data_IF_201879944175
#
_entry.id   IF_201879944175
#
_cell.length_a   1.000
_cell.length_b   1.000
_cell.length_c   1.000
_cell.angle_alpha   90.00
_cell.angle_beta   90.00
_cell.angle_gamma   90.00
#
_symmetry.space_group_name_H-M   'P 1'
#
loop_
_entity.id
_entity.type
_entity.pdbx_description
1 polymer ?
#
# COMPACT_ATOMS: atom_id res chain seq x y z
N UNK A 1 6.27 -12.62 3.15
CA UNK A 1 4.95 -13.85 3.09
C UNK A 1 4.16 -13.38 4.48
N UNK A 2 4.71 -13.06 6.08
CA UNK A 2 3.98 -13.15 6.96
C UNK A 2 2.56 -11.56 6.89
N UNK A 3 3.55 -10.59 5.94
CA UNK A 3 2.69 -8.65 5.79
C UNK A 3 1.69 -9.81 4.57
N UNK A 4 2.40 -10.62 3.77
CA UNK A 4 1.29 -10.76 2.76
C UNK A 4 -0.60 -11.71 3.21
N UNK A 5 0.28 -12.48 3.89
CA UNK A 5 -0.77 -13.31 4.47
C UNK A 5 -1.80 -12.31 5.19
N UNK A 6 -1.65 -11.29 5.90
CA UNK A 6 -2.36 -10.50 6.61
C UNK A 6 -3.25 -9.95 5.67
N UNK A 7 -2.54 -9.47 4.40
CA UNK A 7 -3.15 -8.47 3.52
C UNK A 7 -4.11 -9.19 2.57
N UNK A 8 -3.65 -10.64 2.28
CA UNK A 8 -4.75 -11.56 1.72
C UNK A 8 -5.97 -12.18 2.34
N UNK A 9 -6.13 -11.97 3.75
CA UNK A 9 -6.95 -13.02 4.72
C UNK A 9 -8.00 -11.21 4.92
N UNK A 10 -7.77 -10.04 4.76
CA UNK A 10 -8.27 -8.88 4.73
C UNK A 10 -8.86 -8.79 3.25
N UNK A 11 -8.33 -9.16 2.05
CA UNK A 11 -9.43 -9.66 1.13
C UNK A 11 -9.71 -9.94 1.10
N UNK A 12 -9.67 -11.50 1.03
CA UNK A 12 -10.70 -12.18 1.41
C UNK A 12 -12.38 -12.03 2.01
N UNK A 13 -11.70 -11.42 3.29
CA UNK A 13 -13.00 -10.59 4.00
C UNK A 13 -13.47 -9.51 3.07
N UNK A 14 -13.42 -8.99 2.92
CA UNK A 14 -13.60 -7.57 2.06
C UNK A 14 -14.41 -8.18 0.43
N UNK A 15 -14.06 -9.22 -0.25
CA UNK A 15 -14.13 -9.76 -1.17
C UNK A 15 -15.59 -11.03 -1.29
N UNK A 16 -15.69 -11.67 0.13
CA UNK A 16 -17.31 -11.80 0.59
C UNK A 16 -17.91 -10.96 0.74
N UNK A 17 -18.01 -9.62 1.69
CA UNK A 17 -18.16 -8.89 2.13
C UNK A 17 -19.01 -8.20 0.50
N UNK A 18 -18.30 -7.77 -0.52
CA UNK A 18 -19.00 -7.19 -1.48
C UNK A 18 -19.52 -7.84 -2.37
N UNK A 19 -19.22 -9.62 -2.65
CA UNK A 19 -19.82 -10.07 -3.62
C UNK A 19 -21.44 -10.58 -2.60
N UNK A 20 -21.52 -10.57 -1.58
CA UNK A 20 -22.79 -10.59 -0.30
C UNK A 20 -23.67 -9.41 -1.01
N UNK A 21 -23.14 -7.81 -0.95
CA UNK A 21 -23.63 -6.68 -0.81
C UNK A 21 -24.07 -6.60 -2.19
N UNK A 22 -23.43 -7.18 -3.01
CA UNK A 22 -24.06 -7.09 -4.66
C UNK A 22 -25.38 -7.69 -4.68
N UNK A 23 -25.88 -9.07 -4.02
CA UNK A 23 -26.76 -9.89 -4.27
C UNK A 23 -26.61 -10.86 -6.01
N UNK A 24 -24.94 -10.53 -5.70
CA UNK A 24 -24.58 -11.15 -7.27
C UNK A 24 -24.83 -12.53 -7.02
N UNK A 25 -26.13 -13.50 -8.10
CA UNK A 25 -26.53 -14.55 -7.26
C UNK A 25 -24.97 -15.16 -7.62
N UNK A 26 -24.56 -16.56 -6.91
CA UNK A 26 -23.51 -17.17 -6.46
C UNK A 26 -23.35 -18.16 -7.67
N UNK A 27 -22.75 -17.39 -8.86
CA UNK A 27 -22.55 -18.11 -9.79
C UNK A 27 -21.65 -19.27 -9.61
N UNK A 28 -21.29 -20.27 -10.28
CA UNK A 28 -20.20 -21.61 -10.19
C UNK A 28 -18.92 -20.72 -10.11
N UNK A 29 -19.04 -19.95 -11.09
CA UNK A 29 -17.47 -18.85 -11.27
C UNK A 29 -17.37 -17.65 -10.25
N UNK A 30 -17.95 -16.83 -9.33
CA UNK A 30 -17.75 -16.06 -8.76
C UNK A 30 -17.16 -16.67 -7.35
N UNK A 31 -18.29 -18.33 -7.05
CA UNK A 31 -17.48 -19.06 -5.90
C UNK A 31 -16.09 -19.52 -6.39
N UNK A 32 -15.69 -20.28 -7.21
CA UNK A 32 -14.26 -20.59 -7.60
C UNK A 32 -13.45 -19.70 -7.61
N UNK A 33 -13.75 -18.35 -7.99
CA UNK A 33 -12.75 -17.76 -7.90
C UNK A 33 -12.29 -17.21 -6.32
N UNK A 34 -13.45 -16.71 -5.56
CA UNK A 34 -13.14 -16.83 -4.02
C UNK A 34 -12.27 -17.85 -3.37
N UNK A 35 -13.04 -18.62 -3.81
CA UNK A 35 -12.20 -20.42 -3.45
C UNK A 35 -10.87 -20.26 -3.79
N UNK A 36 -10.60 -19.62 -4.75
CA UNK A 36 -8.90 -19.71 -5.26
C UNK A 36 -8.11 -18.71 -4.25
N UNK A 37 -8.25 -17.77 -3.74
CA UNK A 37 -7.87 -16.81 -2.46
C UNK A 37 -8.11 -17.87 -1.74
N UNK A 38 -8.99 -18.27 -1.19
CA UNK A 38 -9.75 -18.90 0.23
C UNK A 38 -8.67 -19.93 0.25
N UNK A 39 -8.24 -20.80 -0.72
CA UNK A 39 -7.37 -21.86 -0.33
C UNK A 39 -6.22 -21.61 -0.33
N UNK A 40 -5.52 -20.49 -1.19
CA UNK A 40 -4.26 -20.08 -0.73
C UNK A 40 -3.83 -19.36 0.49
N UNK A 41 -5.27 -18.65 1.54
CA UNK A 41 -4.78 -18.21 2.39
C UNK A 41 -4.83 -19.28 3.30
N UNK A 42 -5.38 -20.27 3.12
CA UNK A 42 -5.60 -21.44 3.88
C UNK A 42 -4.55 -22.36 4.12
N UNK A 43 -3.88 -22.55 2.88
CA UNK A 43 -2.64 -22.44 2.57
C UNK A 43 -1.99 -22.56 3.31
N UNK A 44 -1.67 -21.09 3.22
CA UNK A 44 -0.47 -20.04 3.95
C UNK A 44 -0.70 -20.10 5.45
N UNK A 45 -1.60 -20.68 6.14
CA UNK A 45 -1.68 -20.98 7.28
C UNK A 45 -1.30 -22.98 7.91
N UNK A 46 -0.36 -23.37 6.93
CA UNK A 46 0.72 -24.91 6.85
C UNK A 46 1.57 -24.26 8.12
N UNK A 47 1.95 -25.01 8.67
CA UNK A 47 3.45 -24.54 10.05
C UNK A 47 4.39 -24.58 8.89
N UNK A 48 4.83 -24.83 7.65
CA UNK A 48 6.19 -24.00 6.86
C UNK A 48 5.70 -23.02 6.38
N UNK A 49 4.71 -22.66 5.98
CA UNK A 49 4.22 -21.62 5.30
C UNK A 49 4.62 -20.34 5.88
N UNK A 50 3.21 -19.49 6.83
CA UNK A 50 3.59 -18.68 7.72
C UNK A 50 4.95 -18.20 8.59
N UNK A 51 5.19 -19.42 9.52
CA UNK A 51 6.48 -19.47 9.80
C UNK A 51 7.22 -19.00 9.39
N UNK A 52 7.73 -19.28 8.10
CA UNK A 52 8.62 -19.18 7.09
C UNK A 52 9.73 -20.09 6.77
N UNK A 53 8.99 -21.71 7.64
CA UNK A 53 10.41 -22.60 7.53
C UNK A 53 10.07 -23.39 6.57
N UNK A 54 9.92 -23.12 4.93
CA UNK A 54 10.10 -23.83 4.14
C UNK A 54 11.10 -23.38 3.33
N UNK A 55 11.23 -23.99 1.92
CA UNK A 55 12.04 -23.60 1.19
C UNK A 55 12.07 -22.56 0.26
N UNK A 56 13.06 -22.05 -0.27
CA UNK A 56 12.60 -20.79 -1.24
C UNK A 56 11.74 -21.04 -2.16
N UNK A 57 11.96 -21.77 -2.84
CA UNK A 57 11.26 -22.62 -4.06
C UNK A 57 9.64 -22.48 -3.69
N UNK A 58 9.21 -22.94 -2.32
CA UNK A 58 8.26 -23.88 -1.98
C UNK A 58 7.70 -21.99 -1.27
N UNK A 59 8.67 -21.22 -0.68
CA UNK A 59 7.83 -20.02 -0.28
C UNK A 59 7.73 -19.32 -1.78
N UNK A 60 7.96 -19.48 -3.00
CA UNK A 60 8.04 -18.70 -4.03
C UNK A 60 6.13 -19.23 -4.53
N UNK A 61 6.49 -20.56 -4.43
CA UNK A 61 5.32 -21.09 -5.07
C UNK A 61 3.97 -20.45 -4.05
N UNK A 62 4.01 -20.31 -3.09
CA UNK A 62 3.15 -19.53 -1.71
C UNK A 62 2.78 -18.51 -1.92
N UNK A 63 3.84 -17.69 -2.45
CA UNK A 63 3.15 -16.16 -3.30
C UNK A 63 3.09 -15.98 -4.44
N UNK A 64 2.89 -17.05 -5.57
CA UNK A 64 2.41 -17.56 -6.39
C UNK A 64 1.21 -17.47 -6.45
N UNK A 65 0.54 -18.43 -5.54
CA UNK A 65 -0.98 -19.01 -6.09
C UNK A 65 -1.34 -17.65 -4.92
N UNK A 66 -0.92 -17.25 -3.91
CA UNK A 66 -1.46 -15.88 -2.87
C UNK A 66 -1.50 -14.58 -4.47
N UNK A 67 -0.92 -14.50 -5.23
CA UNK A 67 -0.90 -13.39 -6.07
C UNK A 67 -2.04 -14.20 -6.72
N UNK A 68 -1.62 -15.46 -7.32
CA UNK A 68 -3.11 -15.79 -8.30
C UNK A 68 -4.34 -15.47 -7.66
N UNK A 69 -4.61 -15.67 -6.50
CA UNK A 69 -5.94 -15.51 -5.26
C UNK A 69 -6.30 -13.77 -5.62
N UNK A 70 -5.10 -13.00 -5.23
CA UNK A 70 -5.03 -11.69 -5.48
C UNK A 70 -6.22 -11.24 -7.01
N UNK A 71 -5.57 -11.61 -8.03
CA UNK A 71 -6.06 -11.61 -9.36
C UNK A 71 -7.67 -11.94 -9.54
N UNK A 72 -8.06 -13.57 -8.71
CA UNK A 72 -9.54 -13.29 -8.45
C UNK A 72 -10.40 -12.27 -7.73
N UNK A 73 -9.96 -12.51 -6.64
CA UNK A 73 -10.72 -11.51 -5.89
C UNK A 73 -11.06 -10.20 -6.72
N UNK A 74 -9.68 -9.39 -7.31
CA UNK A 74 -10.07 -8.13 -8.10
C UNK A 74 -11.37 -8.09 -9.19
N UNK A 75 -10.84 -9.35 -9.73
CA UNK A 75 -12.60 -9.76 -10.74
C UNK A 75 -13.74 -9.68 -10.12
N UNK A 76 -13.76 -10.38 -8.71
CA UNK A 76 -15.45 -10.71 -7.64
C UNK A 76 -15.32 -9.47 -7.39
N UNK A 77 -14.68 -8.44 -7.09
CA UNK A 77 -14.90 -7.16 -6.35
C UNK A 77 -15.08 -5.93 -7.98
N UNK A 78 -14.44 -6.38 -8.87
CA UNK A 78 -15.17 -5.69 -10.28
C UNK A 78 -16.59 -5.52 -10.26
N UNK A 79 -16.58 -6.98 -10.69
CA UNK A 79 -18.01 -7.29 -10.64
C UNK A 79 -19.39 -7.33 -9.80
N UNK A 80 -19.01 -7.13 -8.32
CA UNK A 80 -19.66 -7.08 -7.52
C UNK A 80 -19.95 -5.52 -7.40
N UNK A 81 -18.61 -4.33 -8.04
CA UNK A 81 -18.95 -2.95 -7.80
C UNK A 81 -19.78 -2.64 -9.55
N UNK A 82 -19.73 -3.15 -10.30
CA UNK A 82 -20.35 -3.23 -11.13
C UNK A 82 -21.61 -3.26 -11.32
N UNK A 83 -22.23 -4.24 -10.68
CA UNK A 83 -23.04 -4.62 -10.31
C UNK A 83 -24.21 -3.55 -9.52
N UNK A 84 -23.34 -3.29 -8.09
CA UNK A 84 -23.85 -2.41 -6.86
C UNK A 84 -24.00 -0.98 -7.92
N UNK A 85 -23.39 -0.59 -8.53
CA UNK A 85 -23.01 0.51 -8.95
C UNK A 85 -24.57 0.76 -10.45
N UNK A 86 -24.72 -0.31 -11.05
CA UNK A 86 -25.65 -0.67 -11.66
C UNK A 86 -26.74 -0.05 -11.16
N UNK A 87 -27.50 -1.13 -9.73
CA UNK A 87 -28.55 -0.75 -9.07
C UNK A 87 -29.07 0.51 -8.58
N UNK A 88 -27.82 0.77 -8.11
CA UNK A 88 -27.67 2.32 -7.55
C UNK A 88 -27.97 3.23 -8.71
N UNK A 89 -27.60 3.48 -9.54
CA UNK A 89 -27.90 4.13 -11.13
C UNK A 89 -29.36 3.94 -11.99
N UNK A 90 -29.85 2.79 -11.53
CA UNK A 90 -30.68 2.03 -12.28
C UNK A 90 -30.68 2.34 -14.01
N UNK A 91 -29.57 1.99 -14.59
CA UNK A 91 -28.82 1.39 -15.47
C UNK A 91 -27.75 0.45 -15.75
N UNK A 92 -28.11 -0.31 -17.08
CA UNK A 92 -26.88 -1.47 -17.33
C UNK A 92 -25.82 -1.05 -17.82
N UNK A 93 -24.99 0.16 -17.64
CA UNK A 93 -23.68 0.71 -18.48
C UNK A 93 -23.10 -0.04 -17.18
N UNK A 94 -21.53 -0.62 -18.57
CA UNK A 94 -20.80 -1.43 -17.47
C UNK A 94 -19.75 -0.14 -16.89
N UNK A 95 -19.72 -0.19 -15.46
CA UNK A 95 -18.42 1.05 -15.08
C UNK A 95 -17.03 0.61 -15.72
N UNK A 96 -15.92 1.42 -15.81
CA UNK A 96 -14.30 1.27 -16.06
C UNK A 96 -14.25 0.33 -15.15
N UNK A 97 -12.91 -0.73 -15.13
CA UNK A 97 -12.55 -1.98 -14.19
C UNK A 97 -11.90 -0.89 -12.90
N UNK A 98 -12.27 -1.41 -11.97
CA UNK A 98 -11.50 -0.96 -10.29
C UNK A 98 -10.14 -1.36 -10.51
N UNK A 99 -9.15 -0.96 -10.18
CA UNK A 99 -7.72 -1.66 -10.05
C UNK A 99 -7.39 -1.70 -8.60
N UNK A 100 -6.67 -2.95 -7.76
CA UNK A 100 -5.99 -2.37 -6.44
C UNK A 100 -4.83 -1.85 -7.09
N UNK A 101 -4.14 -1.19 -5.93
CA UNK A 101 -2.65 -1.07 -6.24
C UNK A 101 -1.85 -1.24 -5.14
N UNK A 102 -1.11 -2.42 -5.54
CA UNK A 102 -0.56 -3.84 -4.44
C UNK A 102 0.91 -3.03 -3.98
N UNK A 103 1.14 -1.99 -4.85
CA UNK A 103 2.71 -1.43 -3.94
C UNK A 103 2.56 -0.05 -3.43
N UNK A 104 1.09 0.29 -2.56
CA UNK A 104 1.39 1.32 -2.18
C UNK A 104 2.18 2.19 -1.31
N UNK A 105 2.72 0.94 -0.63
CA UNK A 105 3.59 0.87 0.51
C UNK A 105 4.53 1.65 -0.03
N UNK A 106 5.04 0.89 -1.60
CA UNK A 106 6.53 1.56 -2.22
C UNK A 106 5.96 2.53 -3.35
N UNK A 107 5.10 3.41 -2.62
CA UNK A 107 5.04 4.69 -3.27
C UNK A 107 4.48 4.61 -4.85
N UNK A 108 4.01 3.18 -5.54
CA UNK A 108 3.73 2.92 -6.53
C UNK A 108 2.33 2.75 -7.01
N UNK A 109 1.74 3.16 -8.31
CA UNK A 109 1.04 2.57 -8.62
C UNK A 109 0.67 3.13 -10.08
N UNK A 110 1.02 1.91 -10.79
CA UNK A 110 0.84 1.78 -12.41
C UNK A 110 -0.18 2.72 -12.94
N UNK A 111 -1.44 2.24 -12.32
CA UNK A 111 -2.78 2.96 -12.66
C UNK A 111 -2.74 4.65 -12.65
N UNK A 112 -2.51 4.93 -11.46
CA UNK A 112 -2.33 6.51 -11.60
C UNK A 112 -0.64 7.14 -12.30
N UNK A 113 -0.03 6.69 -12.50
CA UNK A 113 1.20 7.06 -13.24
C UNK A 113 0.97 7.05 -14.84
N UNK A 114 -0.15 6.29 -14.83
CA UNK A 114 -0.90 6.23 -16.63
C UNK A 114 -2.28 7.69 -16.95
N UNK A 115 -2.37 7.90 -15.66
CA UNK A 115 -3.93 8.43 -15.51
C UNK A 115 -3.88 10.12 -14.91
N UNK A 116 -4.21 10.63 -15.38
CA UNK A 116 -4.78 12.36 -14.93
C UNK A 116 -6.12 12.21 -14.50
N UNK A 117 -6.82 11.66 -14.63
CA UNK A 117 -8.46 11.57 -13.78
C UNK A 117 -8.65 10.50 -13.60
N UNK A 118 -9.16 9.92 -12.93
CA UNK A 118 -9.53 9.23 -11.35
C UNK A 118 -10.61 9.15 -10.35
N UNK A 119 -11.04 7.95 -10.15
CA UNK A 119 -11.62 8.08 -9.05
C UNK A 119 -11.15 7.29 -7.70
N UNK A 120 -11.29 7.63 -6.75
CA UNK A 120 -10.70 6.71 -5.27
C UNK A 120 -12.05 6.14 -4.60
N UNK A 121 -12.15 4.91 -4.99
CA UNK A 121 -13.14 4.53 -3.69
C UNK A 121 -12.84 3.65 -2.65
N UNK A 122 -12.97 4.60 -1.15
CA UNK A 122 -12.25 3.63 0.07
C UNK A 122 -13.68 2.95 0.45
N UNK A 123 -13.42 1.40 0.74
CA UNK A 123 -14.58 0.79 1.12
C UNK A 123 -14.14 0.15 2.83
N UNK A 124 -14.72 0.23 2.89
CA UNK A 124 -15.09 -0.18 5.00
C UNK A 124 -15.88 -1.25 4.83
N UNK A 125 -14.86 -2.50 5.77
CA UNK A 125 -15.29 -3.56 5.85
C UNK A 125 -15.63 -3.51 7.49
N UNK A 126 -16.01 -2.69 8.47
CA UNK A 126 -15.94 -2.50 9.77
C UNK A 126 -17.82 -2.40 9.98
N UNK A 127 -17.65 -2.46 11.00
CA UNK A 127 -19.47 -2.38 11.58
C UNK A 127 -19.28 -0.77 12.18
N UNK A 128 -18.40 -0.34 12.18
CA UNK A 128 -18.12 1.39 12.68
C UNK A 128 -17.70 2.02 11.50
N UNK A 129 -18.27 3.37 11.98
CA UNK A 129 -17.04 4.33 10.94
C UNK A 129 -15.72 4.72 10.64
N UNK A 130 -14.98 5.07 9.86
CA UNK A 130 -13.73 4.69 9.62
C UNK A 130 -13.34 6.12 8.93
N UNK A 131 -12.19 6.83 9.86
CA UNK A 131 -11.56 7.68 9.37
C UNK A 131 -10.20 7.24 8.94
N UNK A 132 -10.03 7.47 7.92
CA UNK A 132 -8.36 7.07 7.69
C UNK A 132 -7.74 8.24 6.80
N UNK A 133 -6.02 8.18 6.78
CA UNK A 133 -5.43 8.46 6.08
C UNK A 133 -5.61 7.77 4.69
N UNK A 134 -5.83 8.39 3.81
CA UNK A 134 -5.29 7.91 2.43
C UNK A 134 -4.06 8.49 1.31
N UNK A 135 -3.57 7.68 0.42
CA UNK A 135 -1.90 7.80 0.44
C UNK A 135 -2.14 7.53 -1.13
N UNK A 136 -2.03 8.69 -2.28
CA UNK A 136 -2.09 8.30 -3.19
C UNK A 136 -0.53 8.50 -4.23
N UNK A 137 -0.04 8.00 -4.96
CA UNK A 137 1.10 8.46 -5.90
C UNK A 137 0.87 9.47 -7.12
N UNK A 138 1.52 10.56 -6.58
CA UNK A 138 1.68 11.84 -7.67
C UNK A 138 3.05 11.72 -8.59
N UNK A 139 2.79 11.23 -9.75
CA UNK A 139 3.80 10.74 -10.72
C UNK A 139 4.05 12.50 -11.23
N UNK A 140 2.88 13.18 -11.79
CA UNK A 140 3.23 14.70 -12.49
C UNK A 140 3.56 15.70 -11.57
N UNK A 141 4.52 16.36 -12.04
CA UNK A 141 4.83 18.01 -11.47
C UNK A 141 3.73 18.87 -11.15
N UNK A 142 3.01 18.86 -10.99
CA UNK A 142 1.84 19.59 -10.49
C UNK A 142 1.96 19.80 -9.11
N UNK A 143 1.56 21.30 -8.75
CA UNK A 143 1.15 21.57 -7.12
C UNK A 143 -0.30 21.84 -6.47
N UNK A 144 -0.87 21.33 -7.70
CA UNK A 144 -2.88 21.45 -7.65
C UNK A 144 -3.64 20.28 -7.91
N UNK A 145 -4.08 19.80 -7.36
CA UNK A 145 -5.39 18.47 -7.10
C UNK A 145 -6.46 19.03 -7.30
N UNK A 146 -7.59 18.71 -8.09
CA UNK A 146 -8.81 18.80 -8.07
C UNK A 146 -9.01 17.32 -8.10
N UNK A 147 -9.64 17.77 -6.15
CA UNK A 147 -9.85 16.76 -5.06
C UNK A 147 -11.52 16.46 -4.90
N UNK A 148 -12.22 16.35 -5.20
CA UNK A 148 -13.67 16.44 -4.62
C UNK A 148 -14.35 15.33 -4.11
N UNK A 149 -15.58 14.98 -3.24
CA UNK A 149 -15.90 13.91 -2.36
C UNK A 149 -17.66 13.59 -3.68
N UNK A 150 -18.26 12.19 -3.10
CA UNK A 150 -19.17 12.30 -3.94
C UNK A 150 -20.31 13.37 -4.22
N UNK A 151 -20.36 14.70 -3.12
CA UNK A 151 -21.29 16.03 -3.46
C UNK A 151 -20.75 16.40 -4.14
N UNK A 152 -19.44 16.33 -4.55
CA UNK A 152 -18.60 17.83 -5.02
C UNK A 152 -17.99 18.52 -4.24
N UNK A 153 -17.72 17.82 -3.26
CA UNK A 153 -17.28 19.07 -1.88
C UNK A 153 -15.88 19.13 -2.23
N UNK A 154 -15.04 20.13 -2.15
CA UNK A 154 -13.46 20.17 -2.16
C UNK A 154 -13.24 19.08 -1.17
N UNK A 155 -12.31 18.44 -1.16
CA UNK A 155 -11.40 17.65 0.42
C UNK A 155 -10.25 18.39 0.39
N UNK A 156 -10.09 18.72 1.60
CA UNK A 156 -8.36 18.50 2.21
C UNK A 156 -7.61 17.85 1.84
N UNK A 157 -6.45 18.23 1.00
CA UNK A 157 -5.36 17.39 1.10
C UNK A 157 -3.74 18.14 0.95
N UNK A 158 -3.23 17.07 1.25
CA UNK A 158 -1.17 17.52 1.27
C UNK A 158 -1.02 16.73 0.52
N UNK A 159 0.17 17.78 -0.50
CA UNK A 159 1.09 17.15 -1.48
C UNK A 159 2.41 16.54 -0.10
N UNK A 160 3.10 15.71 -0.21
CA UNK A 160 4.34 15.21 0.70
C UNK A 160 4.87 14.61 -0.10
N UNK A 161 6.20 14.74 -0.23
CA UNK A 161 7.51 14.23 -0.70
C UNK A 161 7.74 12.83 -0.18
N UNK A 162 7.83 11.88 -1.40
CA UNK A 162 8.18 10.64 -0.56
C UNK A 162 9.83 10.53 -0.05
N UNK A 163 9.67 9.70 1.15
CA UNK A 163 10.74 9.64 1.83
C UNK A 163 11.93 8.64 1.21
N UNK A 164 12.64 9.15 0.02
CA UNK A 164 13.53 8.45 0.11
C UNK A 164 15.01 8.32 -0.27
N UNK A 165 15.39 7.61 0.71
CA UNK A 165 16.80 7.17 1.14
C UNK A 165 17.69 6.80 0.22
N UNK A 166 19.09 7.23 0.34
CA UNK A 166 19.85 6.19 -0.98
C UNK A 166 20.16 4.93 -0.05
N UNK A 167 19.70 4.22 0.98
CA UNK A 167 19.42 2.57 0.99
C UNK A 167 18.43 2.05 0.54
N UNK A 168 16.87 2.69 -0.32
CA UNK A 168 16.25 2.09 -0.78
C UNK A 168 16.64 1.63 -2.58
N UNK A 169 15.63 0.63 -2.84
CA UNK A 169 16.51 0.07 -4.21
C UNK A 169 15.79 0.75 -5.16
N UNK A 170 16.35 0.97 -6.36
CA UNK A 170 16.40 1.66 -7.25
C UNK A 170 15.14 1.33 -7.82
N UNK A 171 14.21 1.96 -8.01
CA UNK A 171 12.44 1.52 -8.29
C UNK A 171 11.96 2.56 -9.14
N UNK A 172 11.85 2.48 -10.76
CA UNK A 172 11.83 3.39 -11.59
C UNK A 172 10.20 3.84 -11.56
N UNK A 173 9.61 3.20 -10.76
CA UNK A 173 8.08 2.81 -11.05
C UNK A 173 7.28 3.63 -9.54
N UNK A 174 8.61 4.30 -8.68
CA UNK A 174 8.56 4.58 -7.43
C UNK A 174 8.09 6.39 -7.97
N UNK A 175 7.20 6.80 -7.13
CA UNK A 175 6.72 8.09 -7.34
C UNK A 175 7.39 9.35 -6.61
N UNK A 176 8.04 10.44 -6.89
CA UNK A 176 8.83 11.28 -5.97
C UNK A 176 7.50 11.91 -4.97
N UNK A 177 6.36 12.19 -5.45
CA UNK A 177 5.37 12.88 -4.21
C UNK A 177 4.09 12.22 -4.10
N UNK A 178 3.28 11.96 -3.13
CA UNK A 178 2.06 11.85 -2.83
C UNK A 178 1.02 12.86 -2.62
N UNK A 179 -0.34 11.99 -2.75
CA UNK A 179 -1.60 13.03 -2.30
C UNK A 179 -1.70 12.47 -0.69
N UNK A 180 -1.86 12.77 0.31
CA UNK A 180 -2.66 12.89 1.38
C UNK A 180 -3.55 13.46 1.86
N UNK A 181 -4.43 12.50 2.06
CA UNK A 181 -6.20 13.05 2.21
C UNK A 181 -7.07 12.11 3.63
N UNK A 182 -8.07 13.03 4.55
CA UNK A 182 -8.71 12.14 4.95
C UNK A 182 -10.01 11.56 4.53
N UNK A 183 -9.97 9.81 4.34
CA UNK A 183 -11.02 9.43 4.01
C UNK A 183 -11.71 9.00 5.16
N UNK A 184 -13.33 9.42 5.18
CA UNK A 184 -14.57 8.70 5.90
C UNK A 184 -15.26 8.58 4.94
N UNK A 185 -15.52 7.00 5.82
CA UNK A 185 -16.67 5.59 5.23
C UNK A 185 -17.27 5.11 6.00
N UNK A 186 -18.81 4.98 5.56
CA UNK A 186 -19.62 4.15 6.97
C UNK A 186 -19.25 3.16 7.10
N UNK A 187 -20.30 2.23 7.87
CA UNK A 187 -20.29 0.96 8.38
C UNK A 187 -20.65 0.02 6.90
N UNK A 188 -19.78 -0.65 6.91
CA UNK A 188 -20.20 -2.07 5.56
C UNK A 188 -20.35 -1.23 4.65
N UNK A 189 -19.79 -0.01 3.89
CA UNK A 189 -19.88 0.62 3.25
C UNK A 189 -18.64 1.32 2.36
N UNK A 190 -19.10 2.12 1.61
CA UNK A 190 -17.84 3.02 0.86
C UNK A 190 -17.99 4.48 0.18
N UNK A 191 -16.87 5.55 0.24
CA UNK A 191 -17.26 6.49 -0.27
C UNK A 191 -16.14 6.36 -1.61
N UNK A 192 -16.74 7.31 -2.54
CA UNK A 192 -15.84 7.82 -3.69
C UNK A 192 -15.16 9.31 -3.48
N UNK A 193 -14.18 9.64 -3.94
CA UNK A 193 -13.50 10.11 -4.39
C UNK A 193 -12.77 10.41 -5.91
N UNK A 194 -13.05 12.00 -6.29
CA UNK A 194 -12.83 12.33 -7.99
C UNK A 194 -11.35 12.89 -7.94
N UNK A 195 -10.27 12.68 -8.56
CA UNK A 195 -9.20 12.79 -8.62
C UNK A 195 -9.24 13.77 -10.11
N UNK A 196 -8.72 15.12 -10.31
CA UNK A 196 -8.56 15.49 -11.61
C UNK A 196 -7.28 16.06 -11.60
N UNK A 197 -6.40 15.88 -12.27
CA UNK A 197 -4.63 16.47 -12.63
C UNK A 197 -4.73 17.31 -13.45
N UNK A 198 -4.70 19.05 -13.08
CA UNK A 198 -4.73 19.78 -14.65
C UNK A 198 -3.56 19.42 -15.20
N UNK A 199 -4.07 19.67 -16.69
CA UNK A 199 -2.74 19.41 -18.15
C UNK A 199 -1.62 20.75 -17.87
N UNK A 200 -1.94 21.87 -17.11
CA UNK A 200 -1.04 22.84 -16.96
C UNK A 200 -1.13 22.85 -15.35
N UNK A 201 0.36 23.48 -14.93
CA UNK A 201 0.21 24.20 -13.50
C UNK A 201 -0.20 25.80 -13.80
N UNK A 202 -1.67 25.85 -13.54
CA UNK A 202 -2.72 26.99 -12.92
C UNK A 202 -1.91 27.23 -11.76
N UNK A 203 -1.19 28.30 -11.39
CA UNK A 203 -0.93 28.66 -10.09
C UNK A 203 -2.61 28.67 -9.44
N UNK A 204 -2.44 27.98 -8.78
CA UNK A 204 -3.23 28.39 -7.36
C UNK A 204 -2.66 28.26 -6.12
N UNK A 205 -2.91 28.95 -5.13
CA UNK A 205 -2.59 29.22 -4.04
C UNK A 205 -3.15 28.01 -2.53
N UNK A 206 -2.19 27.37 -2.75
CA UNK A 206 -2.43 26.10 -1.61
C UNK A 206 -0.83 26.14 -1.05
N UNK A 207 -1.04 26.47 0.46
CA UNK A 207 0.03 26.30 1.19
C UNK A 207 0.62 25.02 0.91
N UNK A 208 1.53 24.83 -0.48
CA UNK A 208 2.98 23.88 0.39
C UNK A 208 3.17 24.35 1.59
N UNK A 209 2.55 23.55 2.56
CA UNK A 209 2.34 23.22 4.16
C UNK A 209 4.35 22.63 4.33
N UNK A 210 5.22 23.32 3.40
CA UNK A 210 6.74 24.29 3.81
C UNK A 210 6.27 25.08 4.13
N UNK A 211 5.79 24.81 6.19
CA UNK A 211 6.13 25.31 7.32
C UNK A 211 7.31 25.12 6.90
N UNK A 212 8.59 26.76 6.76
CA UNK A 212 9.92 26.23 7.25
C UNK A 212 9.76 25.78 8.75
N UNK A 213 10.38 24.78 8.41
CA UNK A 213 10.45 23.58 9.74
C UNK A 213 11.44 24.28 10.35
N UNK A 214 11.78 25.15 11.41
CA UNK A 214 12.54 25.61 12.22
C UNK A 214 13.54 24.41 12.84
N UNK A 215 14.68 24.43 11.79
CA UNK A 215 15.19 23.44 11.97
C UNK A 215 15.77 23.12 13.89
N UNK A 216 15.27 23.82 14.27
CA UNK A 216 15.35 23.92 15.70
C UNK A 216 14.20 22.98 16.57
N UNK A 217 13.24 22.35 16.03
CA UNK A 217 12.27 22.01 16.60
C UNK A 217 12.23 20.68 16.49
N UNK A 218 12.84 19.84 16.96
CA UNK A 218 12.65 18.37 17.26
C UNK A 218 11.42 17.96 17.70
N UNK A 219 10.03 18.06 17.22
CA UNK A 219 9.13 17.88 17.95
C UNK A 219 7.91 18.01 16.50
N UNK A 220 6.95 16.90 16.90
CA UNK A 220 5.90 16.90 15.89
C UNK A 220 4.73 16.80 17.00
N UNK A 221 3.44 17.50 16.76
CA UNK A 221 2.54 17.90 17.32
C UNK A 221 1.18 18.08 16.29
N UNK A 222 -0.02 17.15 16.93
CA UNK A 222 -1.33 16.97 16.07
C UNK A 222 -1.96 18.18 17.40
N UNK A 223 -1.66 18.88 18.20
CA UNK A 223 -2.66 19.20 19.47
C UNK A 223 -3.69 18.52 20.35
N UNK A 224 -3.31 17.22 19.75
CA UNK A 224 -3.93 16.21 20.88
C UNK A 224 -2.63 15.33 21.80
N UNK A 225 -1.62 15.33 20.81
CA UNK A 225 -0.31 14.43 21.25
C UNK A 225 0.74 15.61 20.91
N UNK A 226 2.12 15.64 21.66
CA UNK A 226 3.24 15.86 21.23
C UNK A 226 4.22 14.72 21.34
N UNK A 227 5.33 14.72 20.20
CA UNK A 227 6.18 13.61 20.23
C UNK A 227 7.34 14.32 19.95
N UNK A 228 8.36 14.25 21.14
CA UNK A 228 9.72 14.90 20.95
C UNK A 228 10.73 14.02 20.49
N UNK A 229 11.63 14.22 19.53
CA UNK A 229 12.77 13.63 19.17
C UNK A 229 14.66 13.78 19.47
N UNK A 230 15.17 13.17 19.97
CA UNK A 230 16.58 12.95 20.11
C UNK A 230 17.19 14.14 19.03
N UNK A 231 18.36 14.35 19.14
CA UNK A 231 19.28 14.80 18.03
C UNK A 231 19.64 13.64 17.32
N UNK A 232 19.30 12.43 17.02
CA UNK A 232 19.12 11.20 16.16
C UNK A 232 18.10 10.92 15.52
N UNK A 233 17.02 11.94 15.62
CA UNK A 233 15.61 11.80 15.28
C UNK A 233 14.82 10.39 15.54
N UNK A 234 15.42 9.98 17.21
CA UNK A 234 14.73 8.79 17.33
C UNK A 234 13.49 9.51 18.24
N UNK A 235 12.57 8.61 18.88
CA UNK A 235 11.36 8.88 19.89
C UNK A 235 12.01 9.31 21.35
N UNK A 236 11.71 10.53 21.76
CA UNK A 236 12.43 10.55 23.44
C UNK A 236 11.45 10.83 24.15
N UNK A 237 10.42 11.76 23.82
CA UNK A 237 9.02 11.77 24.60
C UNK A 237 7.72 11.81 24.24
N UNK A 238 6.49 10.99 24.74
CA UNK A 238 5.36 11.40 24.13
C UNK A 238 4.89 11.82 25.08
N UNK A 239 3.77 13.01 24.80
CA UNK A 239 3.23 14.14 25.54
C UNK A 239 1.79 14.10 25.17
N UNK A 240 1.07 13.45 26.45
CA UNK A 240 -0.40 13.84 26.25
C UNK A 240 -1.05 14.96 26.77
N UNK A 241 -1.17 15.92 25.85
CA UNK A 241 -1.72 17.52 25.77
C UNK A 241 -3.15 17.49 26.42
N UNK A 242 -3.96 16.44 26.54
CA UNK A 242 -5.33 16.52 27.53
C UNK A 242 -4.96 16.30 28.61
N UNK A 243 -3.87 15.36 29.30
CA UNK A 243 -3.62 15.07 30.72
C UNK A 243 -2.76 15.84 31.36
N UNK A 244 -1.53 16.64 30.16
CA UNK A 244 -0.62 17.03 30.43
C UNK A 244 0.57 16.70 30.88
N UNK A 245 0.41 15.18 30.70
CA UNK A 245 1.56 13.95 30.98
C UNK A 245 1.98 13.38 30.71
N UNK A 246 3.90 13.45 30.71
CA UNK A 246 4.85 13.12 29.91
C UNK A 246 5.48 11.82 30.66
N UNK A 247 5.54 11.32 29.46
CA UNK A 247 5.85 9.57 29.00
C UNK A 247 7.82 9.99 28.44
N UNK A 248 8.87 9.88 29.57
CA UNK A 248 9.99 9.65 28.47
C UNK A 248 10.12 8.04 27.54
N UNK A 249 10.65 8.43 26.89
CA UNK A 249 10.89 6.95 26.13
C UNK A 249 12.04 6.99 25.39
N UNK A 250 12.82 5.43 24.94
CA UNK A 250 13.93 5.40 24.64
C UNK A 250 13.90 4.51 23.38
N UNK A 251 13.91 4.99 22.27
CA UNK A 251 14.05 4.31 20.77
C UNK A 251 15.35 3.85 20.93
N UNK A 252 15.40 2.71 20.47
CA UNK A 252 17.28 1.51 19.71
C UNK A 252 16.38 0.76 18.59
N UNK A 253 17.49 0.99 18.01
CA UNK A 253 18.05 -0.55 16.52
C UNK A 253 19.36 -0.83 17.28
N UNK A 254 18.65 -2.62 17.32
CA UNK A 254 19.58 -3.32 17.56
C UNK A 254 19.55 -4.55 17.01
N UNK A 255 20.44 -5.43 16.69
CA UNK A 255 20.75 -6.54 15.75
C UNK A 255 21.19 -7.93 17.07
N UNK A 256 21.29 -8.83 16.52
CA UNK A 256 21.59 -10.68 17.16
C UNK A 256 22.58 -10.80 16.06
N UNK A 257 24.50 -10.90 16.38
CA UNK A 257 24.56 -11.97 15.87
C UNK A 257 23.98 -13.30 15.66
N UNK A 258 23.80 -14.18 14.83
CA UNK A 258 23.87 -15.49 14.85
C UNK A 258 24.79 -16.68 14.98
N UNK A 259 24.97 -17.33 16.00
CA UNK A 259 25.78 -18.54 16.40
C UNK A 259 26.00 -18.80 14.86
N UNK A 260 27.20 -19.48 15.12
CA UNK A 260 27.91 -20.11 14.00
C UNK A 260 28.56 -21.42 14.39
N UNK A 261 28.01 -22.33 15.11
CA UNK A 261 29.26 -23.32 15.28
C UNK A 261 29.13 -24.56 14.22
N UNK A 262 30.57 -24.02 13.24
CA UNK A 262 30.82 -25.32 12.74
C UNK A 262 31.26 -26.51 13.05
N UNK A 263 30.98 -26.69 14.44
CA UNK A 263 31.55 -27.92 15.62
C UNK A 263 30.42 -28.93 15.49
N UNK A 264 29.33 -28.02 15.83
CA UNK A 264 28.11 -28.79 16.22
C UNK A 264 27.41 -28.57 14.81
N UNK A 265 26.80 -29.72 14.43
CA UNK A 265 25.68 -29.79 13.49
C UNK A 265 23.97 -29.39 13.80
N UNK A 266 23.94 -28.40 14.99
CA UNK A 266 22.95 -28.25 15.97
C UNK A 266 23.44 -26.72 16.17
N UNK A 267 22.82 -25.81 15.73
CA UNK A 267 22.64 -24.76 16.12
C UNK A 267 23.17 -23.40 15.61
N UNK A 268 23.31 -22.85 14.18
CA UNK A 268 23.31 -21.96 13.52
C UNK A 268 22.11 -21.14 14.10
N UNK A 269 21.68 -19.77 13.81
CA UNK A 269 20.61 -19.13 13.50
C UNK A 269 19.74 -19.54 11.92
N UNK A 270 19.16 -20.36 12.42
CA UNK A 270 18.22 -21.16 11.33
C UNK A 270 16.37 -20.65 10.82
N UNK A 271 15.86 -20.76 9.54
CA UNK A 271 14.36 -20.27 9.73
C UNK A 271 13.70 -20.75 11.26
N UNK A 272 14.31 -21.81 11.93
CA UNK A 272 13.40 -22.33 12.79
C UNK A 272 13.57 -21.88 14.42
N UNK A 273 15.13 -21.60 14.58
CA UNK A 273 15.71 -21.49 15.68
C UNK A 273 16.07 -19.68 15.82
N UNK A 274 15.97 -19.13 16.99
CA UNK A 274 16.56 -17.69 17.73
C UNK A 274 17.68 -18.24 18.04
N UNK A 275 18.95 -18.72 18.11
CA UNK A 275 20.03 -18.64 18.84
C UNK A 275 21.12 -17.48 18.41
N UNK A 276 21.21 -16.52 19.23
CA UNK A 276 21.65 -15.43 19.25
C UNK A 276 23.40 -15.98 19.88
N UNK A 277 24.78 -15.33 19.08
CA UNK A 277 25.91 -15.93 19.79
C UNK A 277 26.05 -15.83 21.16
N UNK A 278 25.52 -14.91 21.70
CA UNK A 278 25.33 -13.93 22.72
C UNK A 278 23.80 -13.67 23.00
N UNK A 279 23.24 -13.35 24.50
CA UNK A 279 22.79 -12.85 24.72
C UNK A 279 23.02 -11.06 24.52
N UNK A 280 23.16 -10.63 23.92
CA UNK A 280 23.90 -9.09 23.70
C UNK A 280 23.41 -8.54 22.26
N UNK A 281 22.78 -7.50 22.57
CA UNK A 281 22.48 -6.71 21.38
C UNK A 281 23.34 -5.90 20.75
N UNK A 282 23.27 -5.73 19.49
CA UNK A 282 24.65 -5.14 18.53
C UNK A 282 23.80 -3.52 18.30
N UNK A 283 24.43 -2.59 18.43
CA UNK A 283 23.53 -1.16 17.95
C UNK A 283 23.74 -1.64 16.63
N UNK A 284 22.44 -0.96 15.63
CA UNK A 284 22.99 -0.27 14.63
C UNK A 284 23.27 0.79 14.72
N UNK A 285 24.80 1.18 14.59
CA UNK A 285 25.51 2.71 14.28
C UNK A 285 25.95 2.68 12.79
N UNK A 286 25.54 4.01 12.45
CA UNK A 286 25.96 4.12 11.40
C UNK A 286 24.82 3.79 9.90
N UNK A 287 23.53 4.05 10.26
CA UNK A 287 22.90 3.98 9.10
C UNK A 287 23.37 4.72 7.96
N UNK A 288 23.57 4.36 6.52
CA UNK A 288 24.29 5.03 5.94
C UNK A 288 23.31 6.39 5.34
N UNK A 289 23.97 7.40 5.88
CA UNK A 289 23.62 8.97 5.15
C UNK A 289 24.52 9.18 4.46
N UNK A 290 24.43 8.87 3.26
CA UNK A 290 25.49 8.62 2.40
C UNK A 290 25.76 10.15 1.70
N UNK A 291 26.21 10.98 2.10
CA UNK A 291 26.20 11.98 1.16
C UNK A 291 27.26 12.21 0.16
N UNK A 292 26.76 11.44 -0.74
CA UNK A 292 27.47 11.71 -2.40
C UNK A 292 27.04 10.33 -2.93
N UNK A 293 26.74 10.55 -4.49
CA UNK A 293 26.55 9.51 -5.15
C UNK A 293 28.00 9.45 -5.88
N UNK A 294 28.92 8.46 -5.69
CA UNK A 294 29.31 7.84 -6.60
C UNK A 294 29.89 6.38 -6.64
N UNK A 295 29.53 5.89 -8.25
CA UNK A 295 29.35 5.01 -8.40
C UNK A 295 29.70 3.45 -7.95
N UNK A 296 29.19 2.23 -7.72
CA UNK A 296 29.82 1.10 -7.72
C UNK A 296 29.08 0.24 -8.49
N UNK A 297 29.98 0.07 -9.70
CA UNK A 297 29.36 -0.94 -10.93
C UNK A 297 29.50 -1.71 -10.38
N UNK A 298 28.30 -2.66 -10.51
CA UNK A 298 27.95 -4.20 -10.42
C UNK A 298 27.55 -5.20 -11.78
N UNK A 299 28.58 -6.16 -11.27
CA UNK A 299 28.52 -6.49 -12.81
C UNK A 299 27.74 -7.60 -13.23
N UNK A 300 27.38 -7.39 -14.92
CA UNK A 300 26.48 -8.03 -15.51
C UNK A 300 26.67 -9.64 -15.48
N UNK A 301 25.86 -10.46 -15.27
CA UNK A 301 25.53 -11.84 -15.63
C UNK A 301 24.27 -12.00 -16.32
N UNK A 302 24.44 -12.27 -17.39
CA UNK A 302 23.61 -12.31 -18.44
C UNK A 302 22.22 -13.88 -18.10
N UNK A 303 21.70 -13.39 -18.53
CA UNK A 303 20.44 -14.24 -18.85
C UNK A 303 19.86 -14.40 -19.76
N UNK A 304 19.50 -15.19 -20.85
CA UNK A 304 19.03 -16.18 -21.67
C UNK A 304 17.76 -15.33 -22.21
N UNK A 305 17.59 -14.37 -23.48
CA UNK A 305 16.81 -14.37 -24.51
C UNK A 305 15.93 -15.46 -25.27
N UNK A 306 14.61 -15.19 -24.66
CA UNK A 306 13.64 -16.20 -25.38
C UNK A 306 12.53 -15.02 -25.95
N UNK A 307 12.34 -15.77 -27.46
CA UNK A 307 11.67 -14.82 -28.11
C UNK A 307 10.41 -14.43 -28.32
N UNK A 308 9.88 -13.47 -28.70
CA UNK A 308 8.78 -12.18 -28.71
C UNK A 308 8.13 -13.48 -30.27
N UNK A 309 6.92 -13.35 -30.34
CA UNK A 309 6.02 -13.54 -31.61
C UNK A 309 4.60 -12.69 -31.89
N UNK A 310 4.68 -11.74 -32.92
CA UNK A 310 3.77 -11.70 -33.33
C UNK A 310 2.35 -10.73 -32.99
N UNK A 311 2.48 -9.20 -32.58
CA UNK A 311 1.49 -8.54 -32.78
C UNK A 311 1.42 -7.98 -34.63
N UNK A 312 0.43 -8.47 -34.96
CA UNK A 312 -0.11 -8.11 -36.25
C UNK A 312 -1.40 -6.81 -35.77
N UNK A 313 -1.07 -5.38 -36.64
CA UNK A 313 -1.68 -4.11 -36.40
C UNK A 313 -2.55 -4.18 -37.71
N UNK A 314 -3.91 -4.13 -37.03
CA UNK A 314 -4.67 -2.91 -37.78
C UNK A 314 -5.29 -1.85 -37.16
N UNK A 315 -5.25 -0.62 -37.93
CA UNK A 315 -5.88 0.23 -37.83
C UNK A 315 -7.55 0.62 -38.00
N UNK A 316 -8.18 1.43 -37.21
CA UNK A 316 -9.40 2.01 -37.68
C UNK A 316 -9.71 3.34 -37.09
N UNK A 317 -9.99 4.33 -37.54
CA UNK A 317 -9.83 6.20 -37.31
C UNK A 317 -11.62 6.27 -36.85
N UNK A 318 -11.56 7.61 -36.20
CA UNK A 318 -12.53 8.47 -35.68
C UNK A 318 -13.76 8.21 -34.94
N UNK A 319 -13.78 9.60 -34.02
CA UNK A 319 -15.13 10.07 -33.04
C UNK A 319 -14.92 10.31 -31.96
N UNK A 320 -14.62 11.94 -31.93
CA UNK A 320 -15.07 12.58 -30.56
C UNK A 320 -16.15 12.25 -30.23
N UNK A 321 -15.96 11.86 -28.63
CA UNK A 321 -17.04 12.63 -27.43
C UNK A 321 -16.09 12.14 -26.70
N UNK A 322 -16.44 13.34 -25.75
CA UNK A 322 -15.77 13.20 -23.93
C UNK A 322 -16.83 12.12 -23.61
N UNK A 323 -16.10 11.80 -22.99
CA UNK A 323 -16.54 10.17 -22.00
C UNK A 323 -15.05 10.42 -20.95
N UNK A 324 -15.85 10.86 -19.68
CA UNK A 324 -14.81 10.24 -18.50
C UNK A 324 -14.74 9.15 -17.88
N UNK A 325 -13.78 8.49 -18.80
CA UNK A 325 -13.36 7.00 -18.51
C UNK A 325 -12.31 7.22 -17.49
N UNK A 326 -12.42 6.93 -16.51
CA UNK A 326 -11.79 5.70 -15.74
C UNK A 326 -12.03 6.17 -14.17
N UNK A 327 -12.55 4.86 -13.13
CA UNK A 327 -12.55 4.80 -12.54
C UNK A 327 -11.63 4.23 -11.74
N UNK A 328 -11.20 4.44 -10.22
CA UNK A 328 -10.35 3.58 -9.14
C UNK A 328 -10.90 3.01 -8.21
N UNK A 329 -10.90 2.02 -7.86
CA UNK A 329 -11.22 1.39 -6.84
C UNK A 329 -10.13 1.76 -6.23
N UNK A 330 -9.69 2.86 -5.28
CA UNK A 330 -8.91 3.04 -3.99
C UNK A 330 -9.74 1.77 -2.76
N UNK A 331 -9.45 0.88 -3.36
CA UNK A 331 -9.16 -0.48 -1.61
C UNK A 331 -8.16 0.16 -1.48
N UNK A 332 -7.99 0.79 -0.54
CA UNK A 332 -7.58 0.73 1.00
C UNK A 332 -7.68 -0.13 1.32
N UNK A 333 -7.73 -1.29 1.36
CA UNK A 333 -7.38 -2.29 1.75
C UNK A 333 -6.35 -1.78 3.31
N UNK A 334 -7.18 -0.52 3.96
CA UNK A 334 -6.31 -0.27 5.17
C UNK A 334 -6.09 -1.55 6.07
N UNK A 335 -5.05 -2.34 5.80
CA UNK A 335 -4.77 -3.07 6.47
C UNK A 335 -4.40 -2.73 7.88
N UNK A 336 -5.35 -2.36 8.89
CA UNK A 336 -5.75 -2.10 10.18
C UNK A 336 -5.45 -3.61 10.39
N UNK A 337 -4.34 -4.42 10.36
CA UNK A 337 -4.01 -5.16 11.41
C UNK A 337 -2.50 -4.27 11.72
N UNK A 338 -2.56 -3.41 11.73
CA UNK A 338 -1.06 -2.88 12.90
C UNK A 338 -1.99 -3.20 14.11
N UNK A 339 -1.32 -4.79 14.44
CA UNK A 339 -0.73 -4.74 15.97
C UNK A 339 -0.98 -3.63 16.70
N UNK A 340 -2.06 -3.52 17.21
CA UNK A 340 -2.17 -3.67 18.78
C UNK A 340 -1.35 -4.30 19.73
N UNK A 341 0.17 -3.49 19.68
CA UNK A 341 1.18 -4.04 20.90
C UNK A 341 0.63 -2.71 21.77
N UNK A 342 0.30 -3.23 23.06
CA UNK A 342 0.26 -2.83 24.40
C UNK A 342 1.51 -2.45 24.94
#
# INVERSE_FOLDING_TARGET
MKGLERASSALLQHTRQMSTLALTSWSNKISEQIETLERAVGLMQHHDALTGTSSLAVTQDYNYRMTKGWDMAEQVLNSALNTISQNIKNNTNQQPPWVICRNINESECLFTKSNNTYIITVYNGNSQNLNTLVKVPLYQDITNVNLTDDKETPVEYQIVPVFNNSGQLDNPNMSTKEIWFLASAGPLGFQTYYVTLPSVAKGSTYERYSKNLDASTNSISNGLIQLDFDSQGRLSTFHDLKTGKNYPLTQEFAYYHGHNDRYNQQGTNTTITLNPMEIKTYQLTNLPVNKNPQSSTIPTSTLGTTNSVGKTSTTSSLGNHKSVNNMLLFLILIFYNFVRIF
#
